data_IF_861411507391
#
_entry.id   IF_861411507391
#
_cell.length_a   1.000
_cell.length_b   1.000
_cell.length_c   1.000
_cell.angle_alpha   90.00
_cell.angle_beta   90.00
_cell.angle_gamma   90.00
#
_symmetry.space_group_name_H-M   'P 1'
#
loop_
_entity.id
_entity.type
_entity.pdbx_description
1 polymer ?
#
# COMPACT_ATOMS: atom_id res chain seq x y z
N UNK A 1 -53.39 20.17 47.13
CA UNK A 1 -52.36 19.33 47.08
C UNK A 1 -52.33 17.87 46.99
N UNK A 2 -51.75 17.39 46.31
CA UNK A 2 -50.29 17.80 45.53
C UNK A 2 -50.29 16.51 44.40
N UNK A 3 -50.50 16.90 42.90
CA UNK A 3 -49.88 15.92 42.02
C UNK A 3 -48.73 15.22 41.66
N UNK A 4 -48.98 14.02 41.97
CA UNK A 4 -47.24 13.07 41.47
C UNK A 4 -47.81 12.22 40.01
N UNK A 5 -46.74 13.13 39.25
CA UNK A 5 -46.38 12.70 38.08
C UNK A 5 -45.61 11.91 37.78
N UNK A 6 -46.15 10.42 37.36
CA UNK A 6 -45.71 9.53 36.86
C UNK A 6 -45.06 9.72 35.81
N UNK A 7 -42.97 10.09 35.65
CA UNK A 7 -42.52 9.89 34.72
C UNK A 7 -41.80 8.76 34.14
N UNK A 8 -42.53 8.77 33.05
CA UNK A 8 -42.08 7.63 32.12
C UNK A 8 -40.28 7.59 32.09
N UNK A 9 -39.35 6.50 32.88
CA UNK A 9 -38.46 5.77 32.00
C UNK A 9 -38.12 5.18 31.10
N UNK A 10 -38.32 5.71 30.34
CA UNK A 10 -37.74 4.94 28.87
C UNK A 10 -36.52 5.84 28.28
N UNK A 11 -35.48 5.04 28.27
CA UNK A 11 -34.79 5.24 26.95
C UNK A 11 -32.97 5.21 27.35
N UNK A 12 -32.27 3.91 27.80
CA UNK A 12 -30.56 4.07 26.96
C UNK A 12 -30.37 2.55 27.22
N UNK A 13 -30.89 1.99 25.99
CA UNK A 13 -30.31 1.00 26.03
C UNK A 13 -30.14 0.40 24.45
N UNK A 14 -29.77 1.40 23.60
CA UNK A 14 -29.23 1.52 22.21
C UNK A 14 -27.97 1.75 21.84
N UNK A 15 -26.75 1.75 22.64
CA UNK A 15 -24.95 2.31 22.68
C UNK A 15 -24.40 1.65 22.29
N UNK A 16 -24.82 0.35 22.88
CA UNK A 16 -23.74 -1.12 22.97
C UNK A 16 -23.33 -1.62 21.49
N UNK A 17 -24.89 -1.81 20.34
CA UNK A 17 -24.38 -2.26 19.22
C UNK A 17 -23.80 -2.02 18.48
N UNK A 18 -23.52 -0.56 17.87
CA UNK A 18 -22.91 0.15 17.05
C UNK A 18 -21.39 0.03 17.51
N UNK A 19 -21.11 -0.52 18.79
CA UNK A 19 -19.40 -0.61 19.22
C UNK A 19 -18.68 -1.64 18.58
N UNK A 20 -19.85 -3.06 18.78
CA UNK A 20 -19.23 -4.71 18.19
C UNK A 20 -19.52 -4.08 16.65
N UNK A 21 -20.44 -3.85 15.66
CA UNK A 21 -20.55 -4.10 14.04
C UNK A 21 -19.23 -2.86 13.87
N UNK A 22 -18.96 -1.56 14.56
CA UNK A 22 -17.86 -1.25 14.19
C UNK A 22 -16.46 -1.80 14.45
N UNK A 23 -16.32 -2.39 15.17
CA UNK A 23 -15.08 -3.41 15.73
C UNK A 23 -14.87 -4.53 14.68
N UNK A 24 -15.93 -5.59 14.65
CA UNK A 24 -16.27 -6.13 13.80
C UNK A 24 -16.09 -6.03 12.27
N UNK A 25 -16.29 -4.91 11.69
CA UNK A 25 -16.15 -3.82 10.36
C UNK A 25 -14.51 -3.57 10.50
N UNK A 26 -14.04 -2.79 11.64
CA UNK A 26 -12.44 -2.58 11.31
C UNK A 26 -11.63 -3.78 11.52
N UNK A 27 -12.13 -4.76 12.30
CA UNK A 27 -11.57 -6.25 12.11
C UNK A 27 -11.67 -6.39 10.57
N UNK A 28 -12.56 -6.65 9.81
CA UNK A 28 -12.94 -6.82 8.15
C UNK A 28 -11.79 -6.21 7.71
N UNK A 29 -11.85 -4.92 7.99
CA UNK A 29 -11.42 -3.82 6.89
C UNK A 29 -9.58 -3.91 6.75
N UNK A 30 -9.61 -4.51 8.04
CA UNK A 30 -7.89 -4.53 8.23
C UNK A 30 -7.61 -6.22 7.76
N UNK A 31 -8.52 -7.02 8.02
CA UNK A 31 -8.04 -7.85 7.17
C UNK A 31 -8.21 -8.19 5.56
N UNK A 32 -8.98 -7.49 5.08
CA UNK A 32 -9.16 -6.88 3.57
C UNK A 32 -7.74 -6.41 3.17
N UNK A 33 -7.02 -5.35 3.68
CA UNK A 33 -6.20 -4.63 3.61
C UNK A 33 -4.59 -5.31 3.95
N UNK A 34 -4.54 -6.34 4.98
CA UNK A 34 -3.45 -7.51 4.73
C UNK A 34 -3.46 -8.61 3.28
N UNK A 35 -4.89 -8.75 3.23
CA UNK A 35 -5.14 -9.82 1.84
C UNK A 35 -4.11 -9.22 0.45
N UNK A 36 -4.68 -7.23 0.56
CA UNK A 36 -4.63 -6.92 -0.51
C UNK A 36 -3.15 -6.44 -0.96
N UNK A 37 -2.34 -6.09 0.16
CA UNK A 37 -1.00 -5.91 0.72
C UNK A 37 -0.34 -7.37 0.17
N UNK A 38 -0.31 -8.51 0.35
CA UNK A 38 0.51 -9.98 0.16
C UNK A 38 0.38 -9.66 -1.61
N UNK A 39 -0.99 -9.59 -1.90
CA UNK A 39 -1.59 -9.93 -3.60
C UNK A 39 -0.85 -8.84 -4.00
N UNK A 40 -1.12 -7.39 -4.13
CA UNK A 40 -0.26 -6.78 -4.35
C UNK A 40 1.20 -6.46 -4.70
N UNK A 41 1.92 -7.52 -3.60
CA UNK A 41 3.48 -7.47 -3.65
C UNK A 41 3.99 -8.66 -4.48
N UNK A 42 3.01 -9.56 -4.28
CA UNK A 42 3.26 -10.87 -5.03
C UNK A 42 3.12 -10.28 -6.80
N UNK A 43 1.79 -9.61 -7.18
CA UNK A 43 2.30 -8.81 -8.31
C UNK A 43 2.85 -7.69 -8.95
N UNK A 44 3.48 -7.47 -7.97
CA UNK A 44 4.41 -6.12 -8.34
C UNK A 44 5.96 -6.59 -9.23
N UNK A 45 6.24 -7.00 -9.98
CA UNK A 45 6.98 -7.99 -10.88
C UNK A 45 6.26 -8.41 -12.17
N UNK A 46 7.40 -8.01 -13.13
CA UNK A 46 7.42 -8.44 -14.54
C UNK A 46 8.70 -9.09 -14.77
N UNK A 47 8.48 -10.09 -15.74
CA UNK A 47 9.80 -10.32 -16.56
C UNK A 47 9.74 -9.50 -17.98
N UNK A 48 11.13 -9.62 -17.93
CA UNK A 48 11.72 -8.68 -19.69
C UNK A 48 12.69 -9.30 -20.15
N UNK A 49 12.55 -9.24 -21.43
CA UNK A 49 13.75 -9.78 -22.51
C UNK A 49 14.96 -8.77 -22.32
N UNK A 50 15.82 -9.60 -23.01
CA UNK A 50 16.76 -8.67 -23.56
C UNK A 50 16.48 -7.44 -23.97
N UNK A 51 15.54 -7.47 -24.94
CA UNK A 51 15.67 -6.72 -25.89
C UNK A 51 14.49 -5.71 -25.27
N UNK A 52 14.00 -5.80 -24.40
CA UNK A 52 13.14 -4.46 -23.54
C UNK A 52 13.41 -4.29 -22.62
N UNK A 53 14.35 -5.21 -21.76
CA UNK A 53 14.68 -5.23 -20.06
C UNK A 53 15.33 -3.43 -19.73
N UNK A 54 15.87 -3.14 -20.71
CA UNK A 54 16.57 -1.23 -20.63
C UNK A 54 15.28 -0.34 -20.37
N UNK A 55 14.74 -0.78 -21.41
CA UNK A 55 13.85 0.71 -21.29
C UNK A 55 12.32 -0.19 -20.24
N UNK A 56 12.20 -0.92 -20.12
CA UNK A 56 11.60 -1.40 -18.87
C UNK A 56 12.12 -1.25 -17.45
N UNK A 57 13.14 -1.14 -17.38
CA UNK A 57 14.20 -0.33 -16.24
C UNK A 57 13.92 1.40 -16.06
N UNK A 58 14.12 1.80 -17.47
CA UNK A 58 14.06 3.13 -17.42
C UNK A 58 12.70 3.57 -16.95
N UNK A 59 11.56 2.54 -17.60
CA UNK A 59 10.01 2.90 -16.86
C UNK A 59 9.82 2.70 -15.41
N UNK A 60 10.47 1.87 -15.09
CA UNK A 60 10.30 1.36 -13.40
C UNK A 60 10.99 2.59 -12.83
N UNK A 61 12.11 3.26 -12.66
CA UNK A 61 12.69 4.59 -12.39
C UNK A 61 11.87 5.72 -12.42
N UNK A 62 10.76 5.65 -13.42
CA UNK A 62 10.15 7.04 -13.66
C UNK A 62 8.55 6.72 -13.06
N UNK A 63 8.23 5.25 -12.73
CA UNK A 63 7.13 5.18 -12.06
C UNK A 63 7.21 5.30 -10.89
N UNK A 64 8.37 5.12 -9.85
CA UNK A 64 8.90 5.53 -8.58
C UNK A 64 9.59 7.04 -8.67
N UNK A 65 9.32 7.74 -9.87
CA UNK A 65 9.81 8.94 -9.24
C UNK A 65 8.28 9.39 -9.57
N UNK A 66 7.45 9.19 -10.03
CA UNK A 66 6.00 9.49 -10.26
C UNK A 66 5.11 9.11 -8.95
N UNK A 67 5.17 8.42 -8.22
CA UNK A 67 4.72 7.49 -7.24
C UNK A 67 5.24 7.08 -5.88
N UNK A 68 6.46 7.42 -5.86
CA UNK A 68 6.90 7.54 -4.31
C UNK A 68 6.95 8.73 -3.59
N UNK A 69 6.66 8.70 -2.20
CA UNK A 69 7.10 10.43 -1.52
C UNK A 69 8.23 10.44 -1.26
N UNK A 70 8.72 10.08 -1.46
CA UNK A 70 10.60 10.56 -1.43
C UNK A 70 11.19 10.17 -2.66
N UNK A 71 12.37 10.72 -2.24
CA UNK A 71 12.80 11.14 -3.96
C UNK A 71 13.73 9.74 -4.21
N UNK A 72 14.68 9.75 -5.57
CA UNK A 72 15.40 8.56 -5.61
C UNK A 72 16.68 8.86 -5.46
N UNK A 73 17.46 8.01 -4.39
CA UNK A 73 18.69 8.42 -3.95
C UNK A 73 19.88 7.47 -4.63
N UNK A 74 19.17 5.95 -5.41
CA UNK A 74 20.24 5.46 -5.81
C UNK A 74 19.43 5.12 -7.12
N UNK A 75 19.89 4.83 -8.17
CA UNK A 75 19.07 3.84 -9.63
C UNK A 75 20.93 3.68 -10.81
N UNK A 76 20.71 2.38 -10.31
CA UNK A 76 21.52 1.65 -11.20
C UNK A 76 20.95 0.63 -12.03
N UNK A 77 21.94 -0.39 -12.12
CA UNK A 77 21.51 -1.55 -12.97
C UNK A 77 21.00 -2.74 -12.62
N UNK A 78 20.88 -2.88 -10.86
CA UNK A 78 19.98 -3.72 -10.51
C UNK A 78 19.25 -3.40 -9.41
N UNK A 79 18.96 -2.00 -8.98
CA UNK A 79 18.15 -1.33 -7.71
C UNK A 79 18.18 0.18 -8.26
N UNK A 80 16.66 0.05 -8.21
CA UNK A 80 16.30 1.61 -7.71
C UNK A 80 16.13 1.64 -6.47
N UNK A 81 16.64 3.06 -5.58
CA UNK A 81 16.22 3.01 -4.30
C UNK A 81 15.82 4.44 -3.75
N UNK A 82 14.97 4.86 -2.98
CA UNK A 82 14.83 5.70 -2.57
C UNK A 82 14.76 6.22 -1.14
N UNK A 83 14.84 7.73 -0.72
CA UNK A 83 15.04 8.29 0.49
C UNK A 83 14.02 7.51 1.33
N UNK A 84 14.07 7.38 2.87
CA UNK A 84 13.33 6.49 3.99
C UNK A 84 12.04 7.49 3.72
N UNK A 85 10.63 7.13 4.52
CA UNK A 85 9.82 8.24 4.52
C UNK A 85 10.29 8.75 6.32
N UNK A 86 9.99 10.27 5.78
CA UNK A 86 10.44 11.18 7.08
C UNK A 86 8.84 11.73 7.95
N UNK A 87 7.62 11.11 7.77
CA UNK A 87 6.46 11.05 8.29
C UNK A 87 6.30 10.04 8.22
N UNK A 88 4.84 9.22 8.94
CA UNK A 88 4.20 8.15 9.06
C UNK A 88 3.10 8.35 7.88
N UNK A 89 2.60 7.61 7.12
CA UNK A 89 1.91 8.03 5.80
C UNK A 89 2.45 7.68 4.80
N UNK A 90 3.93 8.36 4.73
CA UNK A 90 4.36 8.14 3.35
C UNK A 90 4.67 6.83 2.88
N UNK A 91 4.79 6.78 1.62
CA UNK A 91 4.88 5.29 1.05
C UNK A 91 6.46 5.70 0.08
N UNK A 92 7.43 5.21 0.54
CA UNK A 92 8.58 5.18 0.04
C UNK A 92 8.66 4.00 -1.32
N UNK A 93 9.03 3.77 -2.33
CA UNK A 93 9.04 3.11 -3.52
C UNK A 93 10.41 2.95 -3.72
N UNK A 94 10.63 1.34 -3.89
CA UNK A 94 11.70 0.93 -4.31
C UNK A 94 11.85 -0.08 -5.54
N UNK A 95 12.92 -0.26 -6.27
CA UNK A 95 12.97 -1.70 -7.22
C UNK A 95 14.06 -2.60 -7.12
N UNK A 96 14.22 -4.10 -7.37
CA UNK A 96 15.50 -4.63 -8.30
C UNK A 96 15.13 -4.72 -9.73
N UNK A 97 16.45 -5.61 -10.17
CA UNK A 97 16.16 -5.91 -11.14
C UNK A 97 16.76 -7.69 -11.15
N UNK A 98 16.61 -8.42 -11.01
CA UNK A 98 16.90 -9.88 -10.78
C UNK A 98 17.07 -10.49 -12.41
N UNK A 99 18.61 -11.16 -12.67
CA UNK A 99 18.93 -12.06 -13.47
C UNK A 99 17.63 -12.73 -13.76
N UNK A 100 17.56 -12.76 -14.83
CA UNK A 100 16.69 -14.30 -15.38
C UNK A 100 16.26 -14.95 -16.83
N UNK A 101 17.36 -16.26 -16.40
CA UNK A 101 17.91 -16.87 -17.99
C UNK A 101 18.44 -15.66 -18.96
N UNK A 102 17.74 -15.16 -20.08
CA UNK A 102 18.56 -14.14 -20.81
C UNK A 102 18.44 -12.88 -20.37
N UNK A 103 16.78 -13.05 -19.80
CA UNK A 103 16.01 -11.63 -19.12
C UNK A 103 16.24 -11.80 -17.93
N UNK A 104 15.14 -10.18 -17.16
CA UNK A 104 15.45 -9.87 -16.26
C UNK A 104 13.75 -10.18 -15.76
N UNK A 105 13.60 -10.37 -14.11
CA UNK A 105 12.45 -9.94 -13.18
C UNK A 105 12.82 -8.73 -12.43
N UNK A 106 12.03 -7.44 -12.69
CA UNK A 106 11.49 -6.43 -12.36
C UNK A 106 10.66 -6.46 -11.16
N UNK A 107 10.83 -6.20 -10.10
CA UNK A 107 10.12 -6.63 -8.68
C UNK A 107 9.97 -4.82 -8.09
N UNK A 108 8.88 -4.52 -8.24
CA UNK A 108 8.68 -3.02 -7.20
C UNK A 108 8.68 -3.44 -5.71
N UNK A 109 8.71 -2.70 -4.83
CA UNK A 109 8.93 -2.72 -3.18
C UNK A 109 8.23 -1.23 -2.72
N UNK A 110 7.49 -1.15 -1.86
CA UNK A 110 6.58 -0.01 -0.95
C UNK A 110 6.83 -0.56 0.61
N UNK A 111 7.05 0.76 1.29
CA UNK A 111 7.21 0.41 2.42
C UNK A 111 6.49 1.89 3.26
N UNK A 112 5.61 2.18 4.25
CA UNK A 112 5.48 2.92 4.64
C UNK A 112 5.83 2.99 5.84
N UNK A 113 6.41 4.53 6.64
CA UNK A 113 7.08 4.62 8.00
C UNK A 113 5.83 4.28 9.22
N UNK A 114 5.97 3.87 10.19
CA UNK A 114 4.89 2.89 11.50
C UNK A 114 3.66 2.96 10.85
N UNK A 115 3.52 2.23 9.58
CA UNK A 115 2.54 1.55 9.19
C UNK A 115 1.59 0.36 10.20
N UNK A 116 2.83 -0.29 10.88
CA UNK A 116 2.38 -1.55 12.12
C UNK A 116 3.13 -1.02 13.66
N UNK A 117 2.65 -0.89 14.37
CA UNK A 117 2.90 -0.56 15.47
C UNK A 117 3.88 -2.23 16.41
N UNK A 118 3.88 -1.97 17.84
CA UNK A 118 4.98 -3.23 18.04
C UNK A 118 3.51 -4.33 18.51
N UNK A 119 4.06 -5.34 18.08
CA UNK A 119 3.49 -6.83 18.08
C UNK A 119 2.65 -6.65 16.63
N UNK A 120 2.77 -6.09 15.77
CA UNK A 120 2.77 -6.08 14.57
C UNK A 120 0.70 -5.34 14.25
N UNK A 121 0.19 -4.76 15.78
CA UNK A 121 -0.39 -3.88 15.61
C UNK A 121 -0.94 -2.61 14.79
N UNK A 122 -2.00 -2.61 14.34
CA UNK A 122 -2.14 -1.19 13.19
C UNK A 122 -1.66 -0.25 13.61
N UNK A 123 -0.57 0.40 12.57
CA UNK A 123 -0.47 1.89 13.11
C UNK A 123 -1.36 2.76 12.72
N UNK A 124 -1.40 3.67 13.08
CA UNK A 124 -1.96 5.29 13.38
C UNK A 124 -3.08 5.39 11.77
N UNK A 125 -1.68 5.20 10.86
CA UNK A 125 -1.86 5.73 9.15
C UNK A 125 -1.97 4.05 8.62
N UNK A 126 -2.57 3.71 8.92
CA UNK A 126 -2.34 1.64 8.29
C UNK A 126 -3.09 2.02 6.95
N UNK A 127 -4.20 2.45 7.17
CA UNK A 127 -5.26 2.36 6.09
C UNK A 127 -4.90 3.46 5.08
N UNK A 128 -4.32 4.35 5.13
CA UNK A 128 -3.38 5.44 4.15
C UNK A 128 -2.66 4.67 3.82
N UNK A 129 -1.60 4.30 4.55
CA UNK A 129 -0.08 3.38 4.28
C UNK A 129 -1.10 2.34 3.17
N UNK A 130 -1.66 1.30 3.82
CA UNK A 130 -2.40 0.18 2.95
C UNK A 130 -2.72 0.51 1.58
N UNK A 131 -3.51 1.40 1.89
CA UNK A 131 -4.38 2.11 0.26
C UNK A 131 -3.29 2.65 -1.21
N UNK A 132 -2.36 3.47 -0.51
CA UNK A 132 -0.88 3.94 -0.99
C UNK A 132 -0.26 2.69 -1.38
N UNK A 133 0.11 1.73 -0.27
CA UNK A 133 0.90 0.73 -1.33
C UNK A 133 0.30 -0.26 -2.36
N UNK A 134 -1.12 -0.36 -1.86
CA UNK A 134 -1.91 -1.38 -2.70
C UNK A 134 -1.70 -0.56 -4.06
N UNK A 135 -2.48 0.67 -4.01
CA UNK A 135 -2.54 1.42 -5.54
C UNK A 135 -1.61 1.44 -6.11
N UNK A 136 -0.26 2.04 -5.91
CA UNK A 136 0.60 1.93 -5.87
C UNK A 136 1.23 0.62 -6.85
N UNK A 137 1.38 -0.40 -5.94
CA UNK A 137 1.97 -1.91 -6.35
C UNK A 137 0.92 -2.74 -7.69
N UNK A 138 -0.06 -2.42 -7.67
CA UNK A 138 -1.25 -2.89 -8.30
C UNK A 138 -1.07 -1.83 -9.89
N UNK A 139 -0.63 -0.55 -9.62
CA UNK A 139 -0.57 -0.09 -10.88
C UNK A 139 0.70 -0.22 -12.14
N UNK A 140 1.34 -0.70 -11.21
CA UNK A 140 3.30 -0.75 -11.92
C UNK A 140 2.98 -1.20 -13.32
N UNK A 141 2.53 -2.68 -13.10
CA UNK A 141 2.54 -4.05 -14.30
C UNK A 141 1.87 -2.88 -15.51
N UNK A 142 0.73 -2.54 -15.28
CA UNK A 142 -0.07 -1.54 -16.37
C UNK A 142 0.42 -0.56 -17.00
N UNK A 143 1.04 0.60 -15.56
CA UNK A 143 1.91 1.56 -16.30
C UNK A 143 3.14 1.20 -17.42
N UNK A 144 3.74 -0.04 -17.22
CA UNK A 144 5.00 -0.39 -17.88
C UNK A 144 4.53 -1.56 -18.94
N UNK A 145 3.02 -2.02 -19.30
CA UNK A 145 2.70 -2.29 -20.18
C UNK A 145 2.05 -1.25 -21.37
N UNK A 146 1.98 -0.17 -20.73
CA UNK A 146 0.94 1.00 -21.60
C UNK A 146 2.22 2.38 -21.76
N UNK A 147 3.27 2.09 -21.22
CA UNK A 147 4.79 2.80 -22.06
C UNK A 147 5.44 2.20 -22.80
N UNK A 148 5.50 0.21 -22.74
CA UNK A 148 6.31 -0.28 -23.48
C UNK A 148 5.95 -0.33 -25.35
N UNK A 149 4.55 0.05 -25.12
CA UNK A 149 3.63 -0.34 -26.62
C UNK A 149 4.19 0.95 -27.51
N UNK A 150 4.61 2.28 -27.26
CA UNK A 150 4.95 3.62 -27.54
C UNK A 150 5.81 3.60 -27.81
N UNK A 151 7.18 3.12 -27.92
CA UNK A 151 8.58 3.15 -28.27
C UNK A 151 8.95 2.48 -29.49
#
# INVERSE_FOLDING_TARGET
MKKIATAALVALVLTACSSAEKQEKQAQDFAHNESGLVTAQRNAAVDCDPSNCDAAWALTKRYIEQHSNTPVTRADAVAIETDVPSSSGDAALSATRAAKGAGATLTLFAQCRNMYGPDGAQGKDYDECAGKIIKAQNGYVPFLRAHASGQ
#
